data_IF_388567924178
#
_entry.id   IF_388567924178
#
_cell.length_a   1.000
_cell.length_b   1.000
_cell.length_c   1.000
_cell.angle_alpha   90.00
_cell.angle_beta   90.00
_cell.angle_gamma   90.00
#
_symmetry.space_group_name_H-M   'P 1'
#
loop_
_entity.id
_entity.type
_entity.pdbx_description
1 polymer ?
#
# COMPACT_ATOMS: atom_id res chain seq x y z
N UNK A 1 -9.74 -1.28 -23.12
CA UNK A 1 -9.42 -3.10 -22.64
C UNK A 1 -9.04 -2.33 -21.00
N UNK A 2 -10.56 -2.84 -20.09
CA UNK A 2 -10.13 -2.88 -18.79
C UNK A 2 -9.76 -4.23 -18.21
N UNK A 3 -8.23 -3.83 -18.23
CA UNK A 3 -7.83 -4.59 -17.30
C UNK A 3 -7.73 -4.63 -15.78
N UNK A 4 -9.01 -5.31 -15.27
CA UNK A 4 -8.99 -5.43 -13.84
C UNK A 4 -7.90 -6.66 -13.40
N UNK A 5 -6.56 -6.11 -13.05
CA UNK A 5 -5.54 -6.89 -12.32
C UNK A 5 -6.09 -7.30 -10.96
N UNK A 6 -6.24 -8.33 -11.02
CA UNK A 6 -6.47 -9.40 -9.83
C UNK A 6 -4.94 -9.79 -9.25
N UNK A 7 -4.08 -8.48 -9.05
CA UNK A 7 -2.65 -8.51 -8.18
C UNK A 7 -2.89 -7.80 -6.87
N UNK A 8 -2.72 -8.64 -5.82
CA UNK A 8 -3.12 -7.66 -4.55
C UNK A 8 -1.70 -6.82 -4.38
N UNK A 9 -0.57 -7.24 -4.89
CA UNK A 9 0.79 -6.76 -4.77
C UNK A 9 0.42 -5.10 -5.65
N UNK A 10 1.19 -4.13 -4.55
CA UNK A 10 0.91 -3.12 -4.80
C UNK A 10 1.90 -2.54 -5.68
N UNK A 11 3.53 -3.13 -5.45
CA UNK A 11 4.50 -2.58 -6.47
C UNK A 11 4.49 -3.06 -7.57
N UNK A 12 3.54 -4.27 -7.83
CA UNK A 12 3.15 -4.46 -9.04
C UNK A 12 2.60 -4.01 -9.62
N UNK A 13 1.59 -3.56 -9.11
CA UNK A 13 0.46 -2.52 -9.91
C UNK A 13 0.91 -1.47 -10.05
N UNK A 14 1.93 -0.77 -9.16
CA UNK A 14 2.75 0.73 -9.52
C UNK A 14 3.52 0.61 -10.67
N UNK A 15 3.94 -0.61 -10.77
CA UNK A 15 5.55 -0.66 -11.97
C UNK A 15 4.29 -1.12 -13.44
N UNK A 16 3.45 -1.69 -13.40
CA UNK A 16 2.53 -2.20 -14.35
C UNK A 16 1.68 -0.64 -15.32
N UNK A 17 1.81 0.36 -14.44
CA UNK A 17 1.07 1.71 -14.70
C UNK A 17 1.96 2.71 -15.09
N UNK A 18 3.42 2.45 -14.68
CA UNK A 18 4.39 3.84 -14.70
C UNK A 18 4.42 4.80 -13.73
N UNK A 19 3.76 4.49 -12.61
CA UNK A 19 3.52 5.40 -11.36
C UNK A 19 4.80 5.40 -10.40
N UNK A 20 5.87 4.65 -10.41
CA UNK A 20 7.00 4.15 -9.32
C UNK A 20 7.74 5.16 -10.17
N UNK A 21 8.24 5.66 -11.18
CA UNK A 21 9.00 6.56 -11.78
C UNK A 21 8.56 7.62 -11.29
N UNK A 22 7.17 8.03 -10.75
CA UNK A 22 6.77 9.51 -10.40
C UNK A 22 6.81 9.79 -9.17
N UNK A 23 6.79 8.43 -7.68
CA UNK A 23 6.55 8.87 -6.47
C UNK A 23 7.55 8.99 -6.11
N UNK A 24 7.87 9.66 -5.01
CA UNK A 24 9.17 10.19 -4.03
C UNK A 24 9.27 8.28 -3.26
N UNK A 25 10.53 8.57 -2.45
CA UNK A 25 10.77 7.35 -1.75
C UNK A 25 10.17 6.94 -0.75
N UNK A 26 9.69 8.44 -0.39
CA UNK A 26 8.72 8.00 0.96
C UNK A 26 7.30 7.50 0.54
N UNK A 27 6.67 7.93 -0.47
CA UNK A 27 5.82 7.20 -1.12
C UNK A 27 5.48 5.34 -1.64
N UNK A 28 6.83 5.21 -2.23
CA UNK A 28 7.40 3.90 -2.30
C UNK A 28 7.79 2.99 -1.03
N UNK A 29 8.31 3.68 -0.16
CA UNK A 29 8.51 2.62 1.06
C UNK A 29 6.93 2.68 1.81
N UNK A 30 5.82 3.58 1.92
CA UNK A 30 4.67 3.43 2.15
C UNK A 30 3.91 2.43 1.48
N UNK A 31 3.80 2.21 0.21
CA UNK A 31 3.32 1.04 -0.69
C UNK A 31 3.87 -0.23 -0.53
N UNK A 32 5.15 0.00 0.34
CA UNK A 32 5.63 -1.51 0.61
C UNK A 32 5.61 -1.72 1.88
N UNK A 33 5.65 -0.73 3.09
CA UNK A 33 5.03 -0.86 3.86
C UNK A 33 3.41 -1.71 3.87
N UNK A 34 2.72 -1.36 3.11
CA UNK A 34 1.47 -1.41 3.23
C UNK A 34 0.87 -3.19 2.21
N UNK A 35 2.35 -3.61 1.59
CA UNK A 35 2.25 -5.31 1.59
C UNK A 35 1.44 -6.10 2.08
N UNK A 36 2.51 -6.56 3.64
CA UNK A 36 2.07 -7.22 4.51
C UNK A 36 0.36 -6.83 4.29
N UNK A 37 -0.38 -5.93 5.41
CA UNK A 37 -1.50 -5.66 5.66
C UNK A 37 -2.55 -5.94 4.80
N UNK A 38 -1.95 -6.43 3.45
CA UNK A 38 -3.29 -7.02 2.25
C UNK A 38 -2.91 -8.64 1.93
N UNK A 39 -1.85 -9.14 2.12
CA UNK A 39 -1.77 -10.62 1.86
C UNK A 39 -1.44 -11.46 2.59
N UNK A 40 -0.46 -10.69 4.30
CA UNK A 40 -0.17 -12.22 5.21
C UNK A 40 -0.94 -12.03 6.26
N UNK A 41 -1.54 -11.29 6.35
CA UNK A 41 -2.95 -11.22 7.48
C UNK A 41 -3.90 -12.92 7.41
N UNK A 42 -3.85 -13.17 6.47
CA UNK A 42 -4.47 -14.86 6.24
C UNK A 42 -3.15 -15.86 7.04
N UNK A 43 -2.27 -15.88 7.06
CA UNK A 43 -1.42 -16.36 8.35
C UNK A 43 -1.66 -16.20 9.59
N UNK A 44 -2.21 -17.05 10.67
CA UNK A 44 -2.47 -16.61 12.05
C UNK A 44 -1.14 -16.03 12.33
N UNK A 45 -0.03 -16.72 12.17
CA UNK A 45 1.40 -16.38 13.37
C UNK A 45 1.62 -14.89 12.53
N UNK A 46 1.56 -14.88 11.28
CA UNK A 46 2.12 -13.28 10.79
C UNK A 46 0.77 -12.43 11.36
N UNK A 47 -0.29 -12.95 10.97
CA UNK A 47 -1.20 -11.41 11.87
C UNK A 47 -1.11 -10.98 13.31
N UNK A 48 -0.18 -11.96 14.29
CA UNK A 48 -0.63 -12.00 15.13
C UNK A 48 0.78 -11.12 15.75
N UNK A 49 2.46 -10.75 15.02
CA UNK A 49 3.49 -10.05 14.66
C UNK A 49 3.03 -8.72 14.00
N UNK A 50 2.19 -8.89 12.80
CA UNK A 50 1.52 -7.74 12.51
C UNK A 50 0.58 -6.63 13.71
N UNK A 51 -0.26 -7.24 14.29
CA UNK A 51 -1.20 -6.57 15.04
C UNK A 51 -0.16 -5.99 16.14
N UNK A 52 0.84 -6.31 16.78
CA UNK A 52 1.75 -5.60 17.62
C UNK A 52 2.38 -4.48 17.21
N UNK A 53 2.47 -4.49 16.02
CA UNK A 53 2.67 -3.15 15.19
C UNK A 53 1.60 -2.04 14.87
N UNK A 54 0.50 -2.30 15.01
CA UNK A 54 -0.68 -1.73 15.00
C UNK A 54 -1.24 -1.24 15.73
N UNK A 55 -0.81 -0.25 16.26
CA UNK A 55 -0.67 1.09 17.22
C UNK A 55 -1.61 1.91 17.25
N UNK A 56 -2.58 2.70 17.54
CA UNK A 56 -3.40 3.80 16.86
C UNK A 56 -3.04 5.19 16.41
N UNK A 57 -1.74 5.10 16.75
CA UNK A 57 -1.02 5.90 16.23
C UNK A 57 -0.85 5.45 14.66
N UNK A 58 0.05 4.76 14.75
CA UNK A 58 0.12 3.66 13.39
C UNK A 58 -0.91 3.51 11.95
N UNK A 59 -2.27 3.29 13.25
CA UNK A 59 -3.39 3.07 12.14
C UNK A 59 -4.05 4.57 11.87
N UNK A 60 -3.71 5.53 12.10
CA UNK A 60 -3.91 7.34 12.31
C UNK A 60 -2.87 7.22 10.75
N UNK A 61 -1.81 6.94 10.90
CA UNK A 61 -0.58 7.25 10.14
C UNK A 61 -1.22 6.67 8.67
N UNK A 62 -1.55 5.57 8.66
CA UNK A 62 -1.65 4.71 7.18
C UNK A 62 -2.61 4.87 6.52
N UNK A 63 -4.05 5.74 7.63
CA UNK A 63 -5.43 5.97 6.97
C UNK A 63 -5.38 7.54 6.33
N UNK A 64 -4.24 8.30 6.94
CA UNK A 64 -4.23 9.54 6.67
C UNK A 64 -3.06 9.63 4.93
N UNK A 65 -2.24 8.44 5.44
CA UNK A 65 -1.25 8.77 4.02
C UNK A 65 -1.40 8.10 2.89
N UNK A 66 -3.06 6.91 2.98
CA UNK A 66 -3.41 6.25 1.80
C UNK A 66 -4.44 7.20 1.64
N UNK A 67 -5.07 8.17 2.57
CA UNK A 67 -5.94 9.27 1.75
C UNK A 67 -5.24 10.16 0.89
N UNK A 68 -3.59 11.10 1.48
CA UNK A 68 -2.86 11.45 0.60
C UNK A 68 -2.74 10.79 -0.70
N UNK A 69 -2.18 9.64 -0.78
CA UNK A 69 -1.45 8.81 -1.78
C UNK A 69 -3.18 8.60 -2.94
N UNK A 70 -4.41 8.33 -2.07
CA UNK A 70 -5.36 8.75 -3.43
C UNK A 70 -5.50 9.61 -4.24
N UNK A 71 -5.45 10.76 -3.02
CA UNK A 71 -5.38 12.32 -3.96
C UNK A 71 -4.40 12.76 -4.99
N UNK A 72 -3.21 12.19 -5.02
CA UNK A 72 -2.02 12.00 -5.47
C UNK A 72 -2.35 11.59 -6.74
N UNK A 73 -2.77 9.62 -6.85
CA UNK A 73 -2.67 9.14 -8.03
C UNK A 73 -3.68 10.00 -8.86
N UNK A 74 -4.61 10.19 -8.29
CA UNK A 74 -5.89 11.13 -9.16
C UNK A 74 -5.55 12.53 -10.07
N UNK A 75 -4.51 12.85 -9.17
CA UNK A 75 -3.75 14.28 -9.71
C UNK A 75 -3.10 13.85 -11.03
N UNK A 76 -2.52 12.10 -11.08
CA UNK A 76 -1.66 11.74 -12.20
C UNK A 76 -2.08 11.26 -13.18
N UNK A 77 -3.72 10.84 -12.94
CA UNK A 77 -4.24 9.96 -14.18
C UNK A 77 -5.18 10.43 -14.83
#
# INVERSE_FOLDING_TARGET
MNYKLYIHNLIRLNEGCGLEKLMTEEQLDFIDMMMPLNIEARYPSYKDELFKTLTAERCRYIVETTKKIFVWIKDKL
#
